data_IF_981376265328
#
_entry.id   IF_981376265328
#
_cell.length_a   1.000
_cell.length_b   1.000
_cell.length_c   1.000
_cell.angle_alpha   90.00
_cell.angle_beta   90.00
_cell.angle_gamma   90.00
#
_symmetry.space_group_name_H-M   'P 1'
#
loop_
_entity.id
_entity.type
_entity.pdbx_description
1 polymer ?
#
# COMPACT_ATOMS: atom_id res chain seq x y z
N UNK A 1 0.56 14.96 2.04
CA UNK A 1 1.62 15.07 1.98
C UNK A 1 2.28 16.19 3.68
N UNK A 2 0.75 17.50 4.08
CA UNK A 2 1.19 18.05 5.04
C UNK A 2 1.42 17.41 6.39
N UNK A 3 0.52 16.62 6.05
CA UNK A 3 0.46 15.58 7.85
C UNK A 3 1.39 15.17 7.48
N UNK A 4 2.42 14.51 6.83
CA UNK A 4 3.28 14.24 7.07
C UNK A 4 4.74 14.50 7.30
N UNK A 5 4.81 16.10 6.45
CA UNK A 5 6.29 17.13 7.26
C UNK A 5 5.38 17.63 8.63
N UNK A 6 4.74 17.39 9.03
CA UNK A 6 4.06 17.99 10.46
C UNK A 6 3.90 16.81 11.60
N UNK A 7 4.07 15.77 11.59
CA UNK A 7 4.43 14.55 12.37
C UNK A 7 4.86 14.96 13.38
N UNK A 8 4.27 15.05 14.73
CA UNK A 8 4.60 15.18 16.36
C UNK A 8 5.95 13.99 16.67
N UNK A 9 6.80 13.67 16.77
CA UNK A 9 7.30 12.30 17.06
C UNK A 9 7.31 12.09 17.99
N UNK A 10 7.33 11.31 18.80
CA UNK A 10 7.07 10.68 19.82
C UNK A 10 8.70 10.92 20.65
N UNK A 11 9.17 10.58 22.16
CA UNK A 11 10.57 10.89 22.30
C UNK A 11 10.63 9.16 21.83
N UNK A 12 11.21 8.25 21.63
CA UNK A 12 11.82 7.12 21.55
C UNK A 12 12.28 6.95 22.75
N UNK A 13 12.27 5.47 22.87
CA UNK A 13 12.38 4.89 24.39
C UNK A 13 13.84 4.70 24.73
N UNK A 14 14.35 5.21 25.79
CA UNK A 14 15.81 5.36 26.08
C UNK A 14 17.14 3.68 25.58
N UNK A 15 16.32 2.85 25.56
CA UNK A 15 16.72 1.99 24.75
C UNK A 15 16.16 1.03 23.54
N UNK A 16 15.69 2.05 23.15
CA UNK A 16 15.59 1.32 21.81
C UNK A 16 16.74 0.73 20.68
N UNK A 17 17.32 -0.37 21.10
CA UNK A 17 17.71 -1.36 20.02
C UNK A 17 16.94 -1.89 18.65
N UNK A 18 17.22 -1.40 17.50
CA UNK A 18 17.01 -2.17 16.68
C UNK A 18 15.43 -2.35 16.08
N UNK A 19 14.71 -3.41 16.44
CA UNK A 19 13.46 -3.69 16.32
C UNK A 19 12.92 -4.27 17.30
N UNK A 20 13.48 -3.88 18.27
CA UNK A 20 12.89 -5.24 19.85
C UNK A 20 11.51 -4.94 19.86
N UNK A 21 11.09 -3.37 20.21
CA UNK A 21 9.81 -3.20 20.50
C UNK A 21 8.83 -2.62 19.04
N UNK A 22 9.48 -3.09 17.86
CA UNK A 22 8.63 -2.48 16.73
C UNK A 22 9.22 -1.85 15.95
N UNK A 23 8.48 -0.95 15.15
CA UNK A 23 9.08 -0.20 13.86
C UNK A 23 10.55 0.98 14.81
N UNK A 24 11.85 1.14 14.17
CA UNK A 24 12.74 1.85 15.37
C UNK A 24 12.37 3.43 14.76
N UNK A 25 12.65 4.65 15.70
CA UNK A 25 12.44 5.71 15.39
C UNK A 25 13.30 6.05 14.51
N UNK A 26 14.29 5.77 14.07
CA UNK A 26 15.42 5.87 13.06
C UNK A 26 14.72 5.88 11.81
N UNK A 27 14.07 4.19 11.70
CA UNK A 27 13.71 3.54 10.50
C UNK A 27 12.83 4.52 10.04
N UNK A 28 11.71 4.82 10.94
CA UNK A 28 10.61 5.64 10.35
C UNK A 28 10.80 7.02 10.10
N UNK A 29 11.70 7.55 10.72
CA UNK A 29 12.34 8.83 10.28
C UNK A 29 12.55 9.19 8.82
N UNK A 30 13.59 7.82 8.40
CA UNK A 30 14.09 7.50 7.56
C UNK A 30 13.06 7.24 6.20
N UNK A 31 12.07 6.64 6.57
CA UNK A 31 10.97 6.64 5.75
C UNK A 31 10.11 7.77 5.29
N UNK A 32 9.99 8.77 6.63
CA UNK A 32 9.41 9.79 6.52
C UNK A 32 10.16 10.80 5.48
N UNK A 33 11.31 11.23 5.39
CA UNK A 33 12.46 11.89 4.35
C UNK A 33 11.98 11.41 3.55
N UNK A 34 11.87 10.39 3.30
CA UNK A 34 12.01 9.08 1.84
C UNK A 34 10.30 9.67 0.90
N UNK A 35 9.61 9.52 1.94
CA UNK A 35 8.25 9.77 1.66
C UNK A 35 7.47 11.63 1.16
N UNK A 36 8.70 12.21 2.03
CA UNK A 36 8.63 13.47 1.44
C UNK A 36 9.26 13.82 0.32
N UNK A 37 10.85 13.32 -0.02
CA UNK A 37 11.61 13.88 -1.07
C UNK A 37 11.67 12.81 -2.19
N UNK A 38 11.50 11.70 -2.04
CA UNK A 38 11.50 10.77 -3.08
C UNK A 38 10.64 9.66 -3.77
N UNK A 39 9.67 10.00 -3.00
CA UNK A 39 8.58 9.06 -3.16
C UNK A 39 7.76 9.72 -4.01
N UNK A 40 7.14 9.13 -5.03
CA UNK A 40 6.58 9.49 -5.98
C UNK A 40 5.17 8.93 -6.12
N UNK A 41 3.71 9.01 -5.66
CA UNK A 41 2.53 8.05 -5.48
C UNK A 41 2.08 8.14 -7.13
N UNK A 42 2.19 9.18 -7.97
CA UNK A 42 2.00 9.06 -9.02
C UNK A 42 2.19 8.04 -9.89
N UNK A 43 3.37 7.45 -9.67
CA UNK A 43 4.04 6.64 -10.20
C UNK A 43 3.24 4.85 -9.89
N UNK A 44 3.03 4.78 -8.68
CA UNK A 44 2.55 3.74 -7.97
C UNK A 44 0.86 3.81 -8.65
N UNK A 45 0.23 5.04 -8.50
CA UNK A 45 -0.85 4.78 -9.37
C UNK A 45 -0.99 4.28 -10.66
N UNK A 46 0.12 5.07 -11.65
CA UNK A 46 0.07 4.65 -12.82
C UNK A 46 0.06 2.90 -12.69
N UNK A 47 1.07 2.20 -12.13
CA UNK A 47 1.39 1.18 -11.98
C UNK A 47 -0.29 0.39 -11.65
N UNK A 48 -1.00 0.41 -10.48
CA UNK A 48 -2.06 -0.04 -10.26
C UNK A 48 -2.99 0.17 -11.23
N UNK A 49 -3.18 1.48 -11.87
CA UNK A 49 -4.18 1.69 -12.97
C UNK A 49 -3.92 0.63 -14.03
N UNK A 50 -2.83 0.02 -14.25
CA UNK A 50 -2.39 -0.86 -15.90
C UNK A 50 -3.37 -2.29 -15.37
N UNK A 51 -3.88 -2.76 -14.28
CA UNK A 51 -4.82 -3.52 -14.14
C UNK A 51 -6.03 -2.94 -13.90
N UNK A 52 -6.69 -4.13 -14.84
CA UNK A 52 -8.35 -3.53 -15.20
C UNK A 52 -9.44 -3.98 -13.64
N UNK A 53 -9.96 -3.20 -13.36
CA UNK A 53 -10.88 -2.85 -12.18
C UNK A 53 -12.13 -2.31 -12.66
N UNK A 54 -13.16 -3.16 -11.95
CA UNK A 54 -14.37 -3.09 -12.21
C UNK A 54 -15.41 -3.32 -10.71
N UNK A 55 -16.23 -2.76 -10.47
CA UNK A 55 -17.04 -2.92 -9.53
C UNK A 55 -18.19 -3.51 -10.33
N UNK A 56 -19.12 -4.51 -9.07
CA UNK A 56 -20.16 -5.04 -9.58
C UNK A 56 -21.21 -4.98 -8.25
N UNK A 57 -22.44 -4.90 -8.15
CA UNK A 57 -23.56 -5.21 -7.24
C UNK A 57 -23.54 -6.72 -6.70
N UNK A 58 -23.71 -6.94 -5.33
CA UNK A 58 -24.06 -8.53 -5.12
C UNK A 58 -24.90 -7.99 -3.95
N UNK A 59 -25.83 -8.59 -4.03
CA UNK A 59 -26.87 -8.46 -2.81
C UNK A 59 -27.02 -6.96 -2.02
N UNK A 60 -27.22 -6.23 -2.92
CA UNK A 60 -27.27 -4.11 -2.81
C UNK A 60 -26.13 -4.00 -1.95
N UNK A 61 -24.91 -4.76 -1.99
CA UNK A 61 -23.43 -4.12 -1.85
C UNK A 61 -22.48 -4.36 -3.03
N UNK A 62 -21.65 -3.24 -3.67
CA UNK A 62 -20.87 -2.62 -4.29
C UNK A 62 -19.08 -3.15 -3.95
N UNK A 63 -19.36 -4.17 -5.14
CA UNK A 63 -17.83 -4.94 -4.74
C UNK A 63 -16.99 -4.41 -5.91
N UNK A 64 -15.41 -4.38 -5.05
CA UNK A 64 -14.74 -4.35 -6.44
C UNK A 64 -14.04 -5.12 -6.19
N UNK A 65 -13.62 -5.38 -8.12
CA UNK A 65 -12.53 -6.64 -8.22
C UNK A 65 -11.95 -5.88 -9.31
N UNK A 66 -10.26 -6.96 -9.73
CA UNK A 66 -10.05 -7.06 -10.71
C UNK A 66 -10.20 -8.34 -11.58
N UNK A 67 -10.16 -7.67 -12.62
CA UNK A 67 -10.22 -9.07 -13.71
C UNK A 67 -9.36 -9.07 -15.26
N UNK A 68 -8.47 -10.10 -14.99
CA UNK A 68 -7.07 -10.36 -15.88
C UNK A 68 -7.32 -11.37 -16.96
N UNK A 69 -7.67 -11.32 -18.16
CA UNK A 69 -7.84 -12.23 -18.87
C UNK A 69 -5.82 -13.23 -19.04
N UNK A 70 -6.26 -14.34 -18.68
CA UNK A 70 -4.65 -15.18 -18.55
C UNK A 70 -4.30 -15.04 -20.12
N UNK A 71 -2.89 -14.98 -20.19
CA UNK A 71 -2.19 -15.66 -21.18
C UNK A 71 -2.53 -16.68 -21.99
N UNK A 72 -2.45 -16.68 -23.41
CA UNK A 72 -2.82 -18.04 -24.04
C UNK A 72 -4.16 -18.20 -23.87
N UNK A 73 -5.28 -17.51 -23.54
CA UNK A 73 -6.96 -17.47 -23.69
C UNK A 73 -7.43 -18.24 -22.17
N UNK A 74 -6.51 -18.48 -21.30
CA UNK A 74 -6.59 -18.86 -19.76
C UNK A 74 -7.82 -20.03 -19.95
N UNK A 75 -7.58 -21.72 -19.53
CA UNK A 75 -8.64 -22.80 -19.63
C UNK A 75 -9.19 -22.79 -18.17
N UNK A 76 -8.66 -22.38 -17.31
CA UNK A 76 -8.64 -22.08 -15.87
C UNK A 76 -9.24 -21.05 -15.22
N UNK A 77 -10.30 -20.52 -15.02
CA UNK A 77 -10.42 -19.42 -13.82
C UNK A 77 -9.88 -19.55 -12.37
N UNK A 78 -9.53 -18.39 -11.87
CA UNK A 78 -8.78 -18.16 -10.66
C UNK A 78 -9.62 -17.55 -10.20
N UNK A 79 -10.33 -17.58 -8.68
CA UNK A 79 -10.68 -16.29 -7.86
C UNK A 79 -10.06 -16.35 -6.93
N UNK A 80 -9.53 -15.08 -6.55
CA UNK A 80 -8.39 -14.56 -5.05
C UNK A 80 -9.11 -13.48 -4.47
N UNK A 81 -8.96 -14.02 -3.29
CA UNK A 81 -10.04 -13.34 -2.08
C UNK A 81 -8.59 -12.62 -0.92
N UNK A 82 -8.97 -11.67 -0.44
CA UNK A 82 -7.83 -11.77 0.78
C UNK A 82 -7.67 -12.20 2.30
N UNK A 83 -6.97 -12.34 2.60
CA UNK A 83 -7.23 -13.35 3.90
C UNK A 83 -7.43 -12.13 5.03
#
# INVERSE_FOLDING_TARGET
MARVKAYDWFPAPANEEGFAYGMSTPVMKDIQRYWIAGYDWRKSEEILNKYPSYKVEIDGQMIHFVHVVGEAGGRRPLLITHG
#
